data_IF_292784539605
#
_entry.id   IF_292784539605
#
_cell.length_a   1.000
_cell.length_b   1.000
_cell.length_c   1.000
_cell.angle_alpha   90.00
_cell.angle_beta   90.00
_cell.angle_gamma   90.00
#
_symmetry.space_group_name_H-M   'P 1'
#
loop_
_entity.id
_entity.type
_entity.pdbx_description
1 polymer ?
#
# COMPACT_ATOMS: atom_id res chain seq x y z
N UNK A 1 12.38 -7.37 15.48
CA UNK A 1 12.67 -8.35 16.13
C UNK A 1 12.36 -9.45 15.30
N UNK A 2 12.97 -10.82 14.97
CA UNK A 2 12.32 -11.89 14.13
C UNK A 2 11.36 -12.69 14.68
N UNK A 3 10.35 -13.41 14.80
CA UNK A 3 9.73 -13.84 16.06
C UNK A 3 10.24 -14.88 16.56
N UNK A 4 10.60 -15.91 17.56
CA UNK A 4 11.32 -17.05 17.80
C UNK A 4 11.00 -18.28 16.78
N UNK A 5 12.16 -18.44 16.01
CA UNK A 5 12.18 -19.70 15.45
C UNK A 5 11.10 -20.97 15.63
N UNK A 6 11.11 -20.96 16.84
CA UNK A 6 9.94 -21.90 16.79
C UNK A 6 8.42 -21.98 16.48
N UNK A 7 8.21 -20.47 15.83
CA UNK A 7 6.54 -20.35 15.67
C UNK A 7 7.05 -20.43 13.95
N UNK A 8 7.28 -19.55 13.27
CA UNK A 8 7.83 -19.57 11.89
C UNK A 8 6.44 -19.93 10.57
N UNK A 9 6.02 -21.62 10.99
CA UNK A 9 5.52 -21.98 10.58
C UNK A 9 4.02 -21.67 10.85
N UNK A 10 3.49 -21.47 12.11
CA UNK A 10 2.24 -21.04 12.58
C UNK A 10 2.08 -19.43 11.82
N UNK A 11 2.94 -18.49 11.77
CA UNK A 11 2.38 -17.26 11.26
C UNK A 11 2.78 -16.90 9.73
N UNK A 12 3.53 -18.09 8.88
CA UNK A 12 3.51 -18.17 7.59
C UNK A 12 1.73 -18.73 7.28
N UNK A 13 1.51 -19.41 7.74
CA UNK A 13 0.13 -20.59 8.16
C UNK A 13 -0.52 -19.10 8.23
N UNK A 14 -1.00 -18.41 9.01
CA UNK A 14 -1.66 -17.75 9.45
C UNK A 14 -1.76 -16.26 8.27
N UNK A 15 -0.70 -15.78 7.63
CA UNK A 15 -0.70 -15.01 6.50
C UNK A 15 -0.97 -15.77 5.43
N UNK A 16 -1.04 -17.18 4.75
CA UNK A 16 -0.98 -17.84 3.64
C UNK A 16 -2.80 -18.00 3.92
N UNK A 17 -3.28 -18.10 4.98
CA UNK A 17 -4.46 -18.30 5.22
C UNK A 17 -5.37 -17.22 5.08
N UNK A 18 -4.79 -15.95 5.62
CA UNK A 18 -5.50 -14.81 5.36
C UNK A 18 -5.54 -13.84 4.11
N UNK A 19 -4.43 -14.36 3.70
CA UNK A 19 -4.12 -14.06 2.38
C UNK A 19 -5.63 -14.82 1.13
N UNK A 20 -5.39 -16.41 1.19
CA UNK A 20 -6.97 -17.22 0.94
C UNK A 20 -8.40 -16.74 1.06
N UNK A 21 -8.14 -16.22 2.78
CA UNK A 21 -9.51 -15.74 3.22
C UNK A 21 -9.73 -14.27 2.15
N UNK A 22 -8.76 -13.64 1.98
CA UNK A 22 -8.75 -12.32 1.46
C UNK A 22 -8.87 -12.27 -0.63
N UNK A 23 -8.51 -13.13 -0.82
CA UNK A 23 -8.80 -13.38 -2.13
C UNK A 23 -10.50 -14.04 -2.60
N UNK A 24 -10.05 -14.70 -1.38
CA UNK A 24 -12.12 -15.58 -1.22
C UNK A 24 -13.08 -13.95 -1.58
N UNK A 25 -13.24 -13.39 -0.48
CA UNK A 25 -14.06 -12.25 -0.03
C UNK A 25 -13.85 -11.28 -1.04
N UNK A 26 -12.94 -10.35 -1.78
CA UNK A 26 -12.26 -9.66 -2.53
C UNK A 26 -12.60 -9.72 -4.29
N UNK A 27 -12.26 -11.20 -4.21
CA UNK A 27 -12.37 -11.74 -5.64
C UNK A 27 -13.40 -12.93 -6.18
N UNK A 28 -13.19 -14.15 -5.55
CA UNK A 28 -14.09 -14.79 -5.90
C UNK A 28 -15.56 -15.38 -5.60
N UNK A 29 -15.32 -14.98 -4.45
CA UNK A 29 -17.13 -14.90 -4.02
C UNK A 29 -17.71 -13.70 -4.88
N UNK A 30 -17.46 -12.15 -4.49
CA UNK A 30 -17.95 -11.14 -5.64
C UNK A 30 -17.82 -11.91 -6.79
N UNK A 31 -17.17 -12.16 -7.73
CA UNK A 31 -17.53 -12.95 -9.05
C UNK A 31 -18.20 -14.01 -9.46
N UNK A 32 -18.41 -14.68 -8.67
CA UNK A 32 -19.48 -16.00 -8.01
C UNK A 32 -20.91 -15.01 -8.09
N UNK A 33 -21.22 -14.34 -7.85
CA UNK A 33 -22.36 -13.25 -7.38
C UNK A 33 -22.49 -12.02 -8.43
N UNK A 34 -21.78 -12.28 -9.54
CA UNK A 34 -22.02 -10.88 -10.23
C UNK A 34 -22.20 -9.26 -9.70
N UNK A 35 -20.94 -9.46 -8.44
CA UNK A 35 -20.69 -8.49 -7.95
C UNK A 35 -18.90 -7.59 -8.41
N UNK A 36 -18.77 -6.38 -9.08
CA UNK A 36 -20.16 -5.37 -8.47
C UNK A 36 -21.14 -5.51 -10.34
N UNK A 37 -22.35 -5.60 -9.93
CA UNK A 37 -22.98 -5.57 -10.67
C UNK A 37 -22.55 -4.88 -12.24
N UNK A 38 -23.09 -5.20 -13.76
CA UNK A 38 -22.51 -4.50 -14.72
C UNK A 38 -21.47 -3.88 -14.80
N UNK A 39 -20.32 -4.66 -14.53
CA UNK A 39 -19.08 -4.14 -14.92
C UNK A 39 -18.30 -4.31 -16.02
N UNK A 40 -18.83 -5.20 -16.39
CA UNK A 40 -17.76 -5.56 -17.57
C UNK A 40 -19.18 -5.09 -19.36
N UNK A 41 -20.03 -4.89 -18.94
CA UNK A 41 -20.93 -4.13 -19.32
C UNK A 41 -20.37 -2.36 -19.44
N UNK A 42 -20.28 -1.79 -18.08
CA UNK A 42 -19.80 -0.46 -18.46
C UNK A 42 -18.99 -0.38 -19.34
N UNK A 43 -17.65 -1.19 -19.15
CA UNK A 43 -16.48 -1.50 -19.51
C UNK A 43 -16.61 -1.49 -20.89
N UNK A 44 -17.86 -2.37 -21.42
CA UNK A 44 -17.59 -2.69 -23.09
C UNK A 44 -18.56 -1.46 -23.71
N UNK A 45 -19.37 -1.07 -22.74
CA UNK A 45 -20.12 0.61 -23.44
C UNK A 45 -19.69 1.69 -22.85
N UNK A 46 -18.18 1.76 -22.88
CA UNK A 46 -17.49 2.95 -22.43
C UNK A 46 -18.28 3.82 -21.08
N UNK A 47 -19.13 3.10 -20.03
CA UNK A 47 -19.69 4.04 -19.09
C UNK A 47 -18.82 4.19 -17.56
N UNK A 48 -18.73 5.37 -16.87
CA UNK A 48 -18.52 5.20 -15.61
C UNK A 48 -19.59 4.83 -14.64
N UNK A 49 -19.56 4.61 -13.56
CA UNK A 49 -20.90 4.09 -12.37
C UNK A 49 -21.65 5.21 -12.59
N UNK A 50 -21.59 6.77 -12.28
CA UNK A 50 -22.59 7.77 -12.92
C UNK A 50 -22.63 7.89 -14.43
N UNK A 51 -22.94 6.91 -15.42
CA UNK A 51 -23.32 6.97 -16.90
C UNK A 51 -22.46 7.98 -17.72
N UNK A 52 -21.39 8.92 -17.33
CA UNK A 52 -20.75 9.57 -17.92
C UNK A 52 -19.99 8.72 -18.55
N UNK A 53 -19.02 9.24 -19.42
CA UNK A 53 -17.66 8.31 -20.63
C UNK A 53 -16.76 8.05 -20.00
N UNK A 54 -16.47 6.31 -20.00
CA UNK A 54 -15.29 5.94 -19.57
C UNK A 54 -14.06 6.02 -20.84
N UNK A 55 -13.13 6.41 -20.60
CA UNK A 55 -11.69 6.81 -21.81
C UNK A 55 -11.60 5.20 -21.97
N UNK A 56 -11.36 5.12 -23.01
CA UNK A 56 -10.73 3.62 -23.73
C UNK A 56 -9.77 3.87 -24.67
N UNK A 57 -9.19 5.22 -24.72
CA UNK A 57 -7.52 4.86 -25.14
C UNK A 57 -6.50 5.88 -24.54
N UNK A 58 -5.60 5.48 -23.66
CA UNK A 58 -4.46 5.91 -23.23
C UNK A 58 -2.91 5.24 -23.96
N UNK A 59 -2.85 4.60 -24.16
CA UNK A 59 -1.42 4.55 -25.13
C UNK A 59 -1.48 4.02 -26.15
N UNK A 60 -2.84 3.65 -27.04
CA UNK A 60 -3.02 3.48 -28.25
C UNK A 60 -2.42 2.13 -28.66
N UNK A 61 -2.28 1.15 -27.49
CA UNK A 61 -2.40 -0.29 -27.28
C UNK A 61 -3.42 -1.22 -27.46
N UNK A 62 -4.72 -1.36 -27.94
CA UNK A 62 -5.76 -2.39 -27.37
C UNK A 62 -5.89 -2.98 -26.38
N UNK A 63 -4.56 -3.80 -26.04
CA UNK A 63 -4.45 -4.66 -24.44
C UNK A 63 -4.37 -3.86 -23.55
N UNK A 64 -3.66 -2.92 -23.72
CA UNK A 64 -3.26 -2.31 -22.65
C UNK A 64 -4.17 -0.96 -22.57
N UNK A 65 -4.93 -0.51 -23.12
CA UNK A 65 -5.95 0.41 -23.23
C UNK A 65 -7.55 -0.25 -22.26
N UNK A 66 -7.52 -1.48 -22.81
CA UNK A 66 -8.73 -2.18 -22.13
C UNK A 66 -8.14 -2.66 -20.85
N UNK A 67 -7.12 -3.05 -20.17
CA UNK A 67 -6.59 -3.20 -18.86
C UNK A 67 -6.62 -1.74 -17.78
N UNK A 68 -6.72 -0.71 -18.82
CA UNK A 68 -6.21 0.30 -18.11
C UNK A 68 -7.72 0.72 -17.52
N UNK A 69 -8.60 0.91 -19.14
CA UNK A 69 -10.05 1.52 -18.78
C UNK A 69 -10.43 0.55 -17.76
N UNK A 70 -10.75 -1.02 -17.53
CA UNK A 70 -11.06 -1.90 -16.76
C UNK A 70 -10.56 -1.37 -14.83
N UNK A 71 -9.31 -0.69 -15.09
CA UNK A 71 -8.70 -0.28 -13.72
C UNK A 71 -9.25 0.82 -13.79
N UNK A 72 -9.26 1.91 -14.19
CA UNK A 72 -10.00 3.06 -14.29
C UNK A 72 -10.97 3.30 -13.60
N UNK A 73 -11.63 2.31 -14.53
CA UNK A 73 -13.33 2.26 -13.97
C UNK A 73 -13.84 1.60 -12.65
N UNK A 74 -12.91 0.44 -12.31
CA UNK A 74 -12.98 0.07 -10.84
C UNK A 74 -12.51 1.56 -9.54
N UNK A 75 -11.93 1.90 -10.13
CA UNK A 75 -11.16 2.89 -9.03
C UNK A 75 -11.84 4.68 -9.18
N UNK A 76 -12.09 4.62 -10.16
CA UNK A 76 -13.02 6.46 -10.71
C UNK A 76 -14.31 6.55 -9.33
N UNK A 77 -14.70 5.87 -8.57
CA UNK A 77 -15.71 6.16 -7.84
C UNK A 77 -15.43 7.59 -6.71
N UNK A 78 -14.30 6.85 -6.06
CA UNK A 78 -13.52 7.67 -4.94
C UNK A 78 -12.89 9.00 -5.47
N UNK A 79 -12.22 9.05 -6.33
CA UNK A 79 -11.40 10.29 -6.87
C UNK A 79 -12.21 11.22 -7.85
N UNK A 80 -13.28 10.58 -8.38
CA UNK A 80 -14.49 10.87 -9.10
C UNK A 80 -15.45 11.93 -8.03
N UNK A 81 -15.41 11.58 -6.67
CA UNK A 81 -16.64 11.95 -5.42
C UNK A 81 -17.99 10.80 -5.81
N UNK A 82 -17.78 10.34 -7.08
CA UNK A 82 -19.23 9.67 -6.63
C UNK A 82 -20.09 8.78 -5.43
N UNK A 83 -19.50 8.31 -4.70
CA UNK A 83 -19.96 8.38 -3.45
C UNK A 83 -18.81 8.62 -2.33
N UNK A 84 -19.31 9.74 -1.36
CA UNK A 84 -18.65 10.41 -0.41
C UNK A 84 -17.87 8.94 0.67
N UNK A 85 -18.65 7.88 1.28
CA UNK A 85 -18.03 6.94 1.68
C UNK A 85 -16.82 6.58 1.08
N UNK A 86 -17.30 6.17 -0.33
CA UNK A 86 -16.38 5.24 -0.57
C UNK A 86 -15.07 6.14 -1.09
N UNK A 87 -14.90 7.45 -1.62
CA UNK A 87 -13.96 8.84 -1.67
C UNK A 87 -12.83 8.29 -0.02
N UNK A 88 -13.49 8.56 1.01
CA UNK A 88 -12.93 8.40 2.42
C UNK A 88 -12.29 7.01 2.52
N UNK A 89 -12.61 6.03 2.05
CA UNK A 89 -12.72 4.46 2.18
C UNK A 89 -11.18 4.34 1.58
N UNK A 90 -11.41 4.65 0.35
CA UNK A 90 -10.25 4.68 -0.88
C UNK A 90 -8.88 5.34 -0.65
N UNK A 91 -9.16 6.87 -0.43
CA UNK A 91 -8.29 7.72 0.05
C UNK A 91 -7.59 7.59 1.37
N UNK A 92 -8.23 6.76 2.53
CA UNK A 92 -8.04 6.45 3.39
C UNK A 92 -6.73 4.86 2.96
N UNK A 93 -7.32 4.13 2.49
CA UNK A 93 -6.65 3.10 1.83
C UNK A 93 -5.19 3.18 1.20
N UNK A 94 -5.35 3.94 -0.08
CA UNK A 94 -4.40 4.40 -0.66
C UNK A 94 -3.19 5.13 -0.17
N UNK A 95 -3.70 6.25 0.59
CA UNK A 95 -2.72 7.29 1.22
C UNK A 95 -1.72 6.32 2.53
N UNK A 96 -2.89 5.42 3.48
CA UNK A 96 -1.90 4.67 4.23
C UNK A 96 -1.01 3.46 3.81
N UNK A 97 -1.39 2.94 2.02
CA UNK A 97 -0.64 2.03 1.05
C UNK A 97 1.24 2.70 1.50
N UNK A 98 1.11 4.15 1.37
CA UNK A 98 2.29 4.45 1.12
C UNK A 98 2.87 4.66 2.04
N UNK A 99 2.96 4.07 3.08
CA UNK A 99 3.75 3.68 4.24
C UNK A 99 4.37 2.39 4.10
N UNK A 100 3.55 1.09 3.77
CA UNK A 100 3.79 0.03 3.02
C UNK A 100 4.71 0.29 2.01
N UNK A 101 4.62 0.81 0.62
CA UNK A 101 5.54 1.11 -0.19
C UNK A 101 7.00 1.39 0.23
N UNK A 102 7.09 2.19 1.02
CA UNK A 102 8.34 2.65 2.23
C UNK A 102 8.79 1.71 2.55
N UNK A 103 8.22 0.83 3.24
CA UNK A 103 8.98 -0.39 4.27
C UNK A 103 9.40 -1.10 3.36
N UNK A 104 8.61 -1.80 2.51
CA UNK A 104 8.65 -3.20 1.34
C UNK A 104 10.07 -2.52 0.71
N UNK A 105 9.78 -1.14 0.44
CA UNK A 105 11.09 -0.83 -0.14
C UNK A 105 12.51 -0.61 0.43
N UNK A 106 12.47 -0.62 1.93
CA UNK A 106 13.41 -0.35 3.02
C UNK A 106 14.06 -1.86 3.02
N UNK A 107 13.14 -2.96 3.41
CA UNK A 107 13.54 -4.25 3.20
C UNK A 107 13.87 -4.94 2.11
N UNK A 108 13.20 -4.60 0.99
CA UNK A 108 14.14 -5.23 0.21
C UNK A 108 15.77 -4.79 -0.03
N UNK A 109 16.49 -3.34 -0.39
CA UNK A 109 17.50 -3.36 0.19
C UNK A 109 18.37 -3.51 1.11
N UNK A 110 17.75 -4.23 2.59
CA UNK A 110 18.90 -4.65 3.37
C UNK A 110 19.55 -5.76 2.62
N UNK A 111 20.87 -5.91 2.78
CA UNK A 111 21.82 -7.42 2.39
C UNK A 111 21.11 -8.15 2.59
N UNK A 112 20.88 -8.64 3.81
CA UNK A 112 20.27 -9.74 4.58
C UNK A 112 19.48 -10.97 4.09
N UNK A 113 18.52 -9.60 3.41
CA UNK A 113 17.14 -9.73 2.15
C UNK A 113 17.69 -10.20 1.01
N UNK A 114 19.02 -9.62 0.54
CA UNK A 114 19.01 -9.85 -1.21
C UNK A 114 18.91 -11.62 -1.60
N UNK A 115 18.14 -11.17 -3.00
CA UNK A 115 18.21 -12.30 -3.73
C UNK A 115 16.59 -13.03 -3.21
N UNK A 116 16.06 -12.64 -2.05
CA UNK A 116 14.73 -13.40 -1.65
C UNK A 116 13.52 -12.79 -2.47
N UNK A 117 12.53 -13.78 -2.54
CA UNK A 117 11.43 -13.54 -3.53
C UNK A 117 10.58 -12.22 -3.02
N UNK A 118 10.55 -11.76 -1.67
CA UNK A 118 10.33 -10.60 -1.28
C UNK A 118 10.94 -9.46 -1.57
N UNK A 119 12.26 -9.34 -2.31
CA UNK A 119 13.20 -8.15 -2.26
C UNK A 119 13.24 -7.69 -3.69
N UNK A 120 11.96 -8.21 -4.34
CA UNK A 120 11.47 -7.51 -5.52
C UNK A 120 10.06 -6.78 -5.15
N UNK A 121 9.87 -5.72 -4.65
CA UNK A 121 8.39 -4.75 -4.60
C UNK A 121 7.89 -4.66 -5.26
N UNK A 122 8.54 -4.56 -6.74
CA UNK A 122 7.80 -4.53 -7.51
C UNK A 122 7.19 -5.47 -8.83
N UNK A 123 7.68 -6.64 -8.25
CA UNK A 123 7.17 -7.28 -8.84
C UNK A 123 5.64 -8.00 -7.59
N UNK A 124 5.82 -7.86 -6.89
CA UNK A 124 4.50 -7.76 -5.80
C UNK A 124 3.54 -6.47 -5.98
N UNK A 125 3.90 -5.62 -6.52
CA UNK A 125 3.28 -4.30 -7.12
C UNK A 125 2.82 -4.79 -8.33
N UNK A 126 3.24 -5.40 -9.15
CA UNK A 126 1.91 -5.84 -10.19
C UNK A 126 1.25 -7.06 -9.80
N UNK A 127 0.82 -7.67 -8.68
CA UNK A 127 0.52 -8.56 -8.55
C UNK A 127 -0.87 -7.78 -7.68
N UNK A 128 -0.27 -7.47 -6.70
CA UNK A 128 -1.76 -6.64 -5.87
C UNK A 128 -2.42 -5.66 -7.05
N UNK A 129 -1.74 -5.32 -7.55
CA UNK A 129 -2.19 -4.03 -8.44
C UNK A 129 -3.58 -4.62 -9.39
N UNK A 130 -3.08 -6.16 -9.90
CA UNK A 130 -3.92 -6.54 -10.82
C UNK A 130 -4.73 -7.74 -10.53
N UNK A 131 -4.08 -8.74 -9.22
CA UNK A 131 -5.15 -9.55 -8.80
C UNK A 131 -5.93 -9.24 -7.54
N UNK A 132 -5.10 -9.00 -6.34
CA UNK A 132 -6.31 -8.19 -5.14
C UNK A 132 -4.73 -8.04 -4.01
N UNK A 133 -4.44 -6.58 -3.54
CA UNK A 133 -3.73 -6.11 -2.25
C UNK A 133 -4.42 -7.19 -1.12
N UNK A 134 -5.58 -8.13 -0.79
CA UNK A 134 -6.12 -8.88 0.42
C UNK A 134 -5.58 -10.12 0.24
N UNK A 135 -5.44 -10.43 -0.70
CA UNK A 135 -4.22 -11.96 -1.29
C UNK A 135 -3.16 -11.87 -0.89
N UNK A 136 -2.28 -10.56 -2.01
CA UNK A 136 -0.77 -10.62 -2.24
C UNK A 136 0.15 -9.98 -1.25
N UNK A 137 -1.07 -9.06 -0.35
CA UNK A 137 0.17 -8.36 0.88
C UNK A 137 0.20 -9.46 2.21
N UNK A 138 -0.70 -10.35 2.40
CA UNK A 138 -0.72 -11.68 3.19
C UNK A 138 0.66 -12.51 3.00
N UNK A 139 0.69 -12.65 1.17
CA UNK A 139 1.30 -13.60 0.70
C UNK A 139 3.20 -13.23 0.97
N UNK A 140 2.95 -11.79 0.57
CA UNK A 140 4.36 -11.28 0.89
C UNK A 140 4.56 -11.59 2.21
N UNK A 141 4.12 -11.47 3.36
CA UNK A 141 4.24 -11.89 4.51
C UNK A 141 4.56 -13.01 4.99
N UNK A 142 4.02 -14.08 4.36
CA UNK A 142 3.93 -15.64 4.63
C UNK A 142 5.45 -15.76 3.88
N UNK A 143 6.33 -15.29 2.66
CA UNK A 143 6.94 -15.68 1.93
C UNK A 143 8.51 -15.04 2.82
N UNK A 144 8.05 -14.07 3.32
CA UNK A 144 9.18 -12.84 4.53
C UNK A 144 9.19 -13.92 5.36
N UNK A 145 8.20 -14.38 5.79
CA UNK A 145 8.60 -15.27 7.79
C UNK A 145 9.56 -16.45 7.29
N UNK A 146 8.69 -17.10 6.04
CA UNK A 146 9.60 -18.68 5.55
C UNK A 146 10.71 -18.65 5.43
N UNK A 147 11.23 -16.97 4.95
CA UNK A 147 12.66 -17.00 4.06
C UNK A 147 12.95 -16.50 5.47
N UNK A 148 12.92 -16.14 6.72
CA UNK A 148 13.64 -15.14 7.63
C UNK A 148 13.86 -16.59 9.09
N UNK A 149 13.69 -17.58 8.64
CA UNK A 149 13.50 -18.87 9.81
C UNK A 149 14.78 -19.43 9.77
N UNK A 150 15.63 -19.32 8.81
CA UNK A 150 16.83 -20.40 8.50
C UNK A 150 17.84 -19.86 8.98
N UNK A 151 18.39 -18.30 9.04
CA UNK A 151 19.62 -17.56 8.96
C UNK A 151 20.40 -17.78 10.29
N UNK A 152 21.50 -17.84 10.37
CA UNK A 152 22.33 -17.52 11.46
C UNK A 152 22.67 -15.86 11.61
N UNK A 153 22.86 -15.82 12.82
CA UNK A 153 23.25 -14.49 13.19
C UNK A 153 23.96 -14.17 12.58
N UNK A 154 23.95 -12.82 11.56
CA UNK A 154 24.84 -12.28 10.42
C UNK A 154 26.18 -10.78 11.32
N UNK A 155 27.43 -11.53 10.98
CA UNK A 155 28.13 -10.95 11.31
C UNK A 155 28.37 -9.21 11.00
N UNK A 156 27.79 -9.07 9.50
CA UNK A 156 27.86 -7.64 8.98
C UNK A 156 27.15 -6.93 8.81
N UNK A 157 27.28 -5.47 8.73
CA UNK A 157 26.05 -4.79 8.61
C UNK A 157 25.13 -4.76 7.99
N UNK A 158 23.56 -4.94 8.66
CA UNK A 158 22.40 -5.15 7.94
C UNK A 158 21.81 -3.73 7.09
N UNK A 159 22.51 -3.01 7.29
CA UNK A 159 21.94 -1.48 6.96
C UNK A 159 21.82 -1.37 5.58
N UNK A 160 20.71 -0.29 5.08
CA UNK A 160 20.44 -0.53 3.27
C UNK A 160 21.77 0.23 2.80
N UNK A 161 22.31 0.32 1.58
CA UNK A 161 23.00 1.20 0.83
C UNK A 161 22.90 2.70 0.75
N UNK A 162 23.66 3.94 0.96
CA UNK A 162 23.42 5.13 1.52
C UNK A 162 22.68 5.72 0.22
N UNK A 163 23.34 5.28 -0.94
CA UNK A 163 22.68 5.71 -2.56
C UNK A 163 20.84 5.49 -2.51
N UNK A 164 20.82 4.25 -2.08
CA UNK A 164 18.99 3.72 -2.35
C UNK A 164 18.62 4.71 -0.83
N UNK A 165 18.87 4.87 0.01
CA UNK A 165 18.35 5.22 1.69
C UNK A 165 17.80 7.04 1.09
N UNK A 166 18.99 7.45 0.23
CA UNK A 166 18.68 8.81 0.12
C UNK A 166 17.61 8.84 -0.83
N UNK A 167 17.07 7.92 -1.54
CA UNK A 167 16.10 7.79 -2.88
C UNK A 167 15.07 7.53 -2.71
N UNK A 168 15.30 6.39 -1.42
CA UNK A 168 13.70 5.98 -1.17
C UNK A 168 12.47 7.15 -0.96
N UNK A 169 13.05 8.00 -0.22
CA UNK A 169 11.58 8.52 0.73
C UNK A 169 11.44 9.43 -0.68
N UNK A 170 11.80 10.27 -1.44
CA UNK A 170 11.88 11.07 -2.70
C UNK A 170 11.19 10.32 -3.76
N UNK A 171 11.46 8.83 -3.95
CA UNK A 171 11.29 8.26 -4.91
C UNK A 171 9.50 7.93 -4.45
N UNK A 172 9.32 7.12 -3.66
CA UNK A 172 7.86 7.31 -3.18
C UNK A 172 7.09 8.46 -3.23
N UNK A 173 7.69 9.80 -2.57
CA UNK A 173 6.90 10.89 -2.99
C UNK A 173 6.24 11.20 -4.40
N UNK A 174 7.54 11.27 -4.77
CA UNK A 174 7.30 12.13 -6.11
C UNK A 174 6.14 11.11 -7.35
N UNK A 175 6.74 9.52 -6.78
CA UNK A 175 6.07 9.02 -7.93
C UNK A 175 4.53 7.86 -7.39
N UNK A 176 4.60 7.91 -6.14
CA UNK A 176 2.88 7.69 -5.43
C UNK A 176 2.26 8.61 -4.84
N UNK A 177 2.97 9.23 -3.62
CA UNK A 177 2.05 9.93 -2.94
C UNK A 177 1.77 11.01 -3.36
N UNK A 178 2.45 12.33 -4.49
CA UNK A 178 1.76 13.00 -4.96
C UNK A 178 1.01 12.02 -6.10
N UNK A 179 1.32 11.61 -7.36
CA UNK A 179 0.12 10.61 -8.40
C UNK A 179 -1.36 10.71 -7.03
N UNK A 180 -1.25 10.30 -5.87
CA UNK A 180 -2.00 9.80 -5.11
C UNK A 180 -2.94 10.63 -4.57
N UNK A 181 -2.58 12.17 -4.47
CA UNK A 181 -3.14 13.50 -3.80
C UNK A 181 -3.71 14.20 -4.79
N UNK A 182 -2.97 14.06 -6.49
CA UNK A 182 -3.59 14.65 -7.38
C UNK A 182 -4.97 14.27 -7.62
N UNK A 183 -4.52 12.62 -7.93
CA UNK A 183 -6.18 11.42 -7.75
C UNK A 183 -7.29 12.22 -7.15
N UNK A 184 -6.84 12.99 -6.25
CA UNK A 184 -8.20 13.55 -5.29
C UNK A 184 -8.68 14.79 -4.83
N UNK A 185 -7.47 15.96 -5.93
CA UNK A 185 -7.60 16.80 -6.29
C UNK A 185 -9.38 16.97 -6.77
N UNK A 186 -9.88 18.70 -6.99
CA UNK A 186 -10.96 18.98 -7.30
C UNK A 186 -10.09 19.10 -8.91
N UNK A 187 -10.92 18.59 -9.78
CA UNK A 187 -10.17 18.42 -11.69
C UNK A 187 -11.95 19.09 -12.04
N UNK A 188 -12.13 19.65 -13.26
CA UNK A 188 -12.97 19.76 -13.99
C UNK A 188 -12.73 19.30 -15.50
N UNK A 189 -11.97 18.85 -15.77
CA UNK A 189 -11.58 17.80 -16.98
C UNK A 189 -11.56 16.62 -16.92
N UNK A 190 -13.04 15.87 -16.84
CA UNK A 190 -12.95 14.34 -16.50
C UNK A 190 -11.62 13.38 -17.25
N UNK A 191 -11.52 13.62 -18.51
CA UNK A 191 -10.61 13.45 -19.25
C UNK A 191 -8.96 13.15 -18.31
N UNK A 192 -8.39 14.37 -17.78
CA UNK A 192 -7.51 14.53 -17.29
C UNK A 192 -7.58 13.51 -15.92
N UNK A 193 -8.72 13.52 -15.08
CA UNK A 193 -8.62 12.61 -14.13
C UNK A 193 -9.03 11.43 -14.00
N UNK A 194 -9.43 11.21 -15.45
CA UNK A 194 -8.84 9.48 -15.77
C UNK A 194 -7.66 9.13 -16.12
N UNK A 195 -7.07 9.67 -16.96
CA UNK A 195 -5.95 9.90 -16.96
C UNK A 195 -4.62 9.86 -15.90
N UNK A 196 -4.80 10.30 -15.21
CA UNK A 196 -4.17 10.27 -13.64
C UNK A 196 -4.46 9.26 -12.77
N UNK A 197 -5.87 8.97 -12.87
CA UNK A 197 -6.44 7.08 -12.20
C UNK A 197 -5.27 6.40 -13.06
N UNK A 198 -5.14 6.15 -13.90
CA UNK A 198 -4.64 5.28 -15.38
C UNK A 198 -2.69 5.53 -14.92
N UNK A 199 -2.34 6.22 -14.98
CA UNK A 199 -1.04 6.54 -14.20
C UNK A 199 -0.49 6.24 -13.43
N UNK A 200 -1.48 6.47 -12.25
CA UNK A 200 -1.67 5.81 -11.05
C UNK A 200 -1.41 4.12 -11.09
N UNK A 201 -2.34 3.57 -11.63
CA UNK A 201 -2.40 2.53 -12.03
C UNK A 201 -1.26 1.73 -11.73
N UNK A 202 0.20 1.79 -12.31
CA UNK A 202 1.48 1.77 -12.51
C UNK A 202 2.56 2.54 -11.42
N UNK A 203 2.07 3.28 -10.47
CA UNK A 203 2.78 4.07 -9.51
C UNK A 203 3.69 3.33 -8.90
N UNK A 204 2.89 2.14 -8.19
CA UNK A 204 3.95 1.12 -6.96
C UNK A 204 5.42 0.72 -7.84
N UNK A 205 4.68 -0.11 -9.01
CA UNK A 205 6.24 -0.46 -10.32
C UNK A 205 7.21 0.82 -10.51
N UNK A 206 6.96 2.05 -10.36
CA UNK A 206 7.41 2.57 -10.80
C UNK A 206 8.44 3.23 -9.63
N UNK A 207 7.60 3.50 -8.61
CA UNK A 207 8.62 3.71 -7.35
C UNK A 207 9.84 2.96 -7.11
N UNK A 208 9.58 1.41 -7.39
CA UNK A 208 10.30 0.35 -7.10
C UNK A 208 11.81 0.48 -8.61
N UNK A 209 11.35 0.56 -9.74
CA UNK A 209 11.66 0.71 -10.68
C UNK A 209 12.98 2.21 -10.59
N UNK A 210 12.08 3.62 -9.65
CA UNK A 210 13.22 5.02 -10.09
C UNK A 210 14.27 4.19 -9.02
N UNK A 211 14.29 4.19 -7.30
CA UNK A 211 15.27 3.65 -6.53
C UNK A 211 16.37 3.53 -7.20
N UNK A 212 16.77 2.50 -7.81
CA UNK A 212 17.51 1.74 -8.40
C UNK A 212 18.45 2.61 -9.20
N UNK A 213 17.58 3.18 -10.18
CA UNK A 213 17.99 4.01 -11.41
C UNK A 213 18.49 5.60 -10.90
N UNK A 214 17.70 6.31 -10.75
CA UNK A 214 18.07 7.10 -9.46
C UNK A 214 19.57 7.07 -8.07
N UNK A 215 19.48 6.55 -7.76
CA UNK A 215 20.57 5.74 -6.81
C UNK A 215 21.88 5.78 -8.10
N UNK A 216 21.90 5.58 -8.95
CA UNK A 216 23.16 5.70 -9.24
C UNK A 216 23.80 7.62 -10.08
N UNK A 217 22.79 8.29 -9.42
CA UNK A 217 23.14 9.89 -9.64
C UNK A 217 23.33 10.21 -8.40
N UNK A 218 23.48 9.20 -7.70
CA UNK A 218 23.82 9.89 -6.12
C UNK A 218 25.18 9.40 -5.76
N UNK A 219 26.21 10.40 -5.56
CA UNK A 219 27.09 10.65 -5.24
C UNK A 219 27.02 9.65 -3.15
N UNK A 220 28.04 9.01 -2.88
CA UNK A 220 28.09 8.39 -1.69
C UNK A 220 29.84 9.35 -0.78
N UNK A 221 30.58 9.39 -2.01
CA UNK A 221 31.54 10.07 -1.17
C UNK A 221 31.46 11.75 -0.72
N UNK A 222 30.37 12.52 -0.84
CA UNK A 222 30.33 14.06 -0.55
C UNK A 222 29.41 14.09 1.07
N UNK A 223 28.79 13.00 1.61
CA UNK A 223 28.10 13.52 2.89
C UNK A 223 29.03 14.17 4.07
N UNK A 224 29.52 14.86 3.87
CA UNK A 224 29.26 15.22 5.75
C UNK A 224 28.03 15.84 6.28
N UNK A 225 27.28 14.59 5.59
CA UNK A 225 26.08 14.52 6.08
C UNK A 225 25.13 13.23 6.73
N UNK A 226 24.21 13.73 6.62
CA UNK A 226 22.88 12.36 7.49
C UNK A 226 23.51 11.00 7.39
N UNK A 227 23.71 10.23 8.78
CA UNK A 227 23.99 8.84 8.37
C UNK A 227 22.68 7.92 7.80
N UNK A 228 22.62 7.01 7.48
CA UNK A 228 21.49 5.74 6.60
C UNK A 228 20.80 6.01 7.41
N UNK A 229 20.88 5.52 8.75
CA UNK A 229 19.80 6.00 9.90
C UNK A 229 18.90 7.10 9.98
N UNK A 230 19.50 8.02 9.49
CA UNK A 230 18.70 9.72 9.77
C UNK A 230 18.06 9.67 8.48
N UNK A 231 17.98 9.12 7.54
CA UNK A 231 18.02 9.12 6.27
C UNK A 231 16.10 7.84 6.39
N UNK A 232 16.82 6.82 7.10
CA UNK A 232 15.44 5.66 7.39
C UNK A 232 14.87 6.28 8.45
N UNK A 233 15.09 6.83 9.33
CA UNK A 233 14.14 7.58 10.08
C UNK A 233 13.39 8.76 9.98
N UNK A 234 13.44 9.79 8.73
CA UNK A 234 13.10 10.54 7.73
C UNK A 234 11.97 10.18 7.05
N UNK A 235 12.48 8.98 6.63
CA UNK A 235 10.99 7.71 6.22
C UNK A 235 10.08 7.48 6.85
N UNK A 236 10.66 7.15 7.61
CA UNK A 236 9.39 6.56 8.60
C UNK A 236 8.45 7.30 9.62
N UNK A 237 9.05 8.53 9.77
CA UNK A 237 8.94 9.58 10.45
C UNK A 237 7.21 10.38 8.82
N UNK A 238 7.83 10.27 8.00
CA UNK A 238 7.24 10.67 6.99
C UNK A 238 6.04 9.88 6.51
N UNK A 239 6.21 8.71 6.26
CA UNK A 239 5.17 7.48 6.50
C UNK A 239 4.50 7.51 7.32
N UNK A 240 4.66 7.60 8.81
CA UNK A 240 3.93 7.88 9.82
C UNK A 240 3.11 9.11 9.91
N UNK A 241 3.82 10.27 9.96
CA UNK A 241 2.88 11.39 9.41
C UNK A 241 1.41 11.18 8.35
N UNK A 242 1.83 10.55 7.46
CA UNK A 242 1.05 10.52 6.07
C UNK A 242 -0.09 9.64 6.80
N UNK A 243 0.06 8.35 7.15
CA UNK A 243 -0.67 7.52 8.20
C UNK A 243 -1.60 8.18 8.93
N UNK A 244 -1.26 8.91 9.55
CA UNK A 244 -1.66 9.45 11.23
C UNK A 244 -2.57 10.53 10.40
N UNK A 245 -2.03 11.52 9.52
CA UNK A 245 -3.17 12.89 9.21
C UNK A 245 -4.10 12.22 8.77
N UNK A 246 -4.00 11.21 7.77
CA UNK A 246 -5.10 10.46 7.29
C UNK A 246 -6.35 9.62 7.99
N UNK A 247 -5.47 9.07 8.92
CA UNK A 247 -6.64 8.61 10.18
C UNK A 247 -7.52 9.68 10.72
N UNK A 248 -6.45 10.71 10.89
CA UNK A 248 -7.50 11.77 11.54
C UNK A 248 -8.61 12.37 10.54
N UNK A 249 -8.10 12.56 9.62
CA UNK A 249 -8.38 13.17 8.70
C UNK A 249 -10.47 12.00 8.40
N UNK A 250 -9.79 11.32 8.33
CA UNK A 250 -11.47 10.12 8.16
C UNK A 250 -12.12 10.05 9.37
N UNK A 251 -11.36 9.86 10.56
CA UNK A 251 -12.48 10.34 11.69
C UNK A 251 -12.99 11.16 12.24
N UNK A 252 -12.57 12.18 11.67
CA UNK A 252 -12.87 13.73 12.09
C UNK A 252 -14.14 14.32 10.79
N UNK A 253 -14.02 13.78 9.64
CA UNK A 253 -15.04 13.77 8.61
C UNK A 253 -16.24 12.84 8.89
N UNK A 254 -15.82 11.48 9.01
CA UNK A 254 -16.97 10.73 9.44
C UNK A 254 -18.20 11.39 11.02
N UNK A 255 -16.87 11.58 11.78
CA UNK A 255 -17.68 12.72 13.29
C UNK A 255 -18.25 13.90 12.95
N UNK A 256 -17.96 14.70 12.20
CA UNK A 256 -18.40 16.21 12.03
C UNK A 256 -19.39 15.99 10.44
N UNK A 257 -19.56 14.72 9.99
CA UNK A 257 -20.81 14.56 9.25
C UNK A 257 -22.10 14.85 9.59
N UNK A 258 -22.76 15.64 9.08
CA UNK A 258 -24.40 15.64 9.74
C UNK A 258 -24.92 14.46 8.33
N UNK A 259 -24.39 14.19 7.22
CA UNK A 259 -24.59 12.91 5.97
C UNK A 259 -24.57 11.42 6.51
N UNK A 260 -25.75 10.89 6.97
CA UNK A 260 -25.41 9.50 7.21
C UNK A 260 -24.75 8.57 6.91
N UNK A 261 -24.36 8.62 5.31
CA UNK A 261 -23.84 8.18 4.11
C UNK A 261 -21.96 8.36 5.08
N UNK A 262 -21.69 9.36 5.32
CA UNK A 262 -20.33 9.65 5.60
C UNK A 262 -20.25 9.07 7.32
N UNK A 263 -20.07 8.01 7.44
CA UNK A 263 -20.01 7.28 8.75
C UNK A 263 -18.69 6.27 8.61
N UNK A 264 -18.12 5.81 10.33
CA UNK A 264 -17.11 4.88 10.16
C UNK A 264 -17.52 3.48 9.56
N UNK A 265 -19.00 3.31 9.76
CA UNK A 265 -19.45 2.21 9.46
C UNK A 265 -19.70 2.19 8.11
N UNK A 266 -19.79 2.97 7.34
CA UNK A 266 -20.24 3.09 6.01
C UNK A 266 -18.98 3.10 5.41
N UNK A 267 -18.09 3.59 5.66
CA UNK A 267 -16.66 3.71 5.42
C UNK A 267 -15.41 2.14 5.66
N UNK A 268 -15.51 1.71 6.47
CA UNK A 268 -15.24 0.41 6.84
C UNK A 268 -15.79 -0.68 6.78
N UNK A 269 -16.79 -0.90 7.07
CA UNK A 269 -17.62 -2.17 6.85
C UNK A 269 -18.28 -2.78 5.98
N UNK A 270 -17.77 -4.20 5.33
CA UNK A 270 -18.38 -4.33 3.85
C UNK A 270 -19.87 -5.37 4.39
N UNK A 271 -20.54 -4.43 3.28
CA UNK A 271 -22.34 -4.55 3.61
C UNK A 271 -22.52 -5.41 2.43
N UNK A 272 -22.84 -6.63 3.00
CA UNK A 272 -22.88 -7.07 1.89
C UNK A 272 -24.69 -7.38 1.02
N UNK A 273 -25.70 -6.38 1.99
CA UNK A 273 -26.46 -6.17 1.34
C UNK A 273 -26.87 -5.20 0.74
N UNK A 274 -25.69 -4.06 0.05
CA UNK A 274 -25.98 -3.08 -0.77
C UNK A 274 -24.96 -3.33 -1.64
N UNK A 275 -23.79 -4.42 -1.66
CA UNK A 275 -22.87 -4.86 -2.89
C UNK A 275 -23.63 -5.19 -4.34
N UNK A 276 -25.05 -5.15 -4.20
CA UNK A 276 -25.55 -5.64 -5.66
C UNK A 276 -26.41 -4.04 -5.83
N UNK A 277 -26.63 -3.26 -5.37
CA UNK A 277 -27.19 -1.69 -5.54
C UNK A 277 -26.72 -1.43 -6.80
N UNK A 278 -25.48 -1.60 -7.18
CA UNK A 278 -24.16 -0.04 -7.94
C UNK A 278 -23.21 -0.71 -8.26
N UNK A 279 -23.21 -0.75 -9.58
CA UNK A 279 -21.62 -0.15 -9.44
C UNK A 279 -20.80 0.09 -8.27
N UNK A 280 -20.54 1.14 -7.58
CA UNK A 280 -20.33 1.57 -6.69
C UNK A 280 -20.44 1.03 -5.54
N UNK A 281 -21.69 0.52 -5.05
CA UNK A 281 -21.60 -0.19 -3.98
C UNK A 281 -20.49 -1.45 -3.55
N UNK A 282 -20.84 -2.49 -5.31
CA UNK A 282 -20.14 -3.43 -5.23
C UNK A 282 -18.53 -3.03 -5.06
N UNK A 283 -18.28 -2.16 -6.00
CA UNK A 283 -16.86 -2.08 -5.87
C UNK A 283 -16.42 -1.69 -4.11
N UNK A 284 -16.91 -0.74 -3.68
CA UNK A 284 -16.86 -0.21 -2.03
C UNK A 284 -16.51 -2.15 -1.40
N UNK A 285 -17.55 -3.01 -1.69
CA UNK A 285 -17.38 -3.22 -0.66
C UNK A 285 -16.23 -4.56 -0.93
N UNK A 286 -15.92 -4.72 -2.31
CA UNK A 286 -14.69 -5.46 -2.37
C UNK A 286 -13.48 -4.35 -1.80
N UNK A 287 -13.24 -3.58 -2.02
CA UNK A 287 -12.32 -2.30 -1.48
C UNK A 287 -11.87 -2.34 -0.39
N UNK A 288 -13.41 -2.60 0.84
CA UNK A 288 -13.69 -2.88 2.10
C UNK A 288 -12.66 -4.08 2.64
N UNK A 289 -13.00 -4.93 1.52
CA UNK A 289 -12.54 -6.56 2.14
C UNK A 289 -11.04 -6.43 1.55
N UNK A 290 -10.49 -5.70 0.61
CA UNK A 290 -8.79 -5.44 0.30
C UNK A 290 -8.25 -4.65 1.09
N UNK A 291 -8.78 -3.67 1.56
CA UNK A 291 -8.72 -2.20 2.90
C UNK A 291 -8.11 -3.39 4.27
N UNK A 292 -9.20 -4.14 5.12
CA UNK A 292 -9.36 -5.39 6.18
C UNK A 292 -7.70 -5.85 5.78
N UNK A 293 -7.99 -7.17 4.78
CA UNK A 293 -7.13 -7.94 4.91
C UNK A 293 -5.57 -7.20 4.63
N UNK A 294 -4.70 -6.02 3.91
CA UNK A 294 -4.25 -5.87 3.82
C UNK A 294 -3.66 -4.79 5.30
N UNK A 295 -4.66 -4.69 5.85
CA UNK A 295 -4.42 -3.93 7.30
C UNK A 295 -4.60 -4.72 8.82
N UNK A 296 -4.97 -5.75 8.31
CA UNK A 296 -4.46 -7.25 9.18
C UNK A 296 -3.64 -7.48 9.36
N UNK A 297 -3.08 -7.89 7.71
CA UNK A 297 -1.69 -8.59 7.77
C UNK A 297 -0.59 -7.30 7.98
N UNK A 298 -0.33 -6.66 7.96
CA UNK A 298 0.25 -5.34 8.10
C UNK A 298 0.60 -5.28 9.64
N UNK A 299 -0.54 -5.54 10.39
CA UNK A 299 -0.65 -5.69 12.05
C UNK A 299 -0.20 -6.59 12.43
N UNK A 300 -0.26 -7.85 12.03
CA UNK A 300 0.00 -9.06 12.19
C UNK A 300 1.46 -9.16 11.50
N UNK A 301 1.92 -8.67 10.88
CA UNK A 301 3.40 -8.59 10.29
C UNK A 301 4.33 -7.51 10.93
N UNK A 302 5.15 -6.99 10.35
CA UNK A 302 6.11 -5.93 10.52
C UNK A 302 5.70 -4.98 11.11
N UNK A 303 3.96 -4.61 11.59
CA UNK A 303 3.46 -3.77 12.52
C UNK A 303 3.65 -4.24 14.35
N UNK A 304 3.87 -5.17 14.07
CA UNK A 304 4.24 -5.86 15.51
C UNK A 304 5.52 -5.37 15.65
N UNK A 305 6.42 -5.50 14.22
CA UNK A 305 8.13 -5.57 14.98
C UNK A 305 8.47 -4.34 14.53
N UNK A 306 7.44 -3.21 13.67
CA UNK A 306 7.77 -2.04 13.87
C UNK A 306 7.34 -1.17 15.23
N UNK A 307 6.59 -1.55 15.75
CA UNK A 307 6.57 -1.29 17.77
C UNK A 307 7.56 -1.87 18.15
N UNK A 308 7.99 -3.30 17.80
CA UNK A 308 9.22 -3.70 18.06
C UNK A 308 10.61 -3.07 17.64
N UNK A 309 10.39 -2.02 16.80
CA UNK A 309 12.08 -1.68 15.77
C UNK A 309 11.40 -0.48 16.96
N UNK A 310 10.55 0.76 17.34
CA UNK A 310 9.97 1.58 18.23
C UNK A 310 11.21 1.17 19.63
N UNK A 311 10.73 0.16 20.05
CA UNK A 311 11.43 -0.21 21.48
C UNK A 311 12.77 -0.07 21.21
N UNK A 312 13.37 -1.13 20.29
CA UNK A 312 14.78 -1.31 20.58
C UNK A 312 15.69 0.04 19.67
N UNK A 313 14.99 0.87 19.20
CA UNK A 313 15.73 2.41 19.18
C UNK A 313 15.50 2.79 20.82
N UNK A 314 14.64 3.21 21.08
CA UNK A 314 14.80 3.21 22.70
C UNK A 314 16.20 2.51 23.53
N UNK A 315 16.37 1.27 23.49
CA UNK A 315 17.22 0.32 24.26
C UNK A 315 18.35 1.00 23.50
N UNK A 316 18.83 1.79 22.43
CA UNK A 316 20.24 2.14 22.08
C UNK A 316 20.47 3.51 22.03
N UNK A 317 19.56 4.45 21.79
CA UNK A 317 20.11 5.52 22.38
C UNK A 317 20.34 5.70 23.85
N UNK A 318 19.74 5.00 24.83
CA UNK A 318 19.94 5.10 26.52
C UNK A 318 21.18 4.28 26.20
N UNK A 319 22.36 4.05 25.54
CA UNK A 319 23.51 3.26 25.96
C UNK A 319 23.97 3.53 27.40
N UNK A 320 24.17 2.06 27.81
CA UNK A 320 24.17 2.00 29.17
C UNK A 320 24.89 2.97 30.23
N UNK A 321 23.48 3.41 30.85
CA UNK A 321 24.44 4.90 31.73
C UNK A 321 25.09 4.05 32.79
N UNK A 322 26.27 4.03 32.47
CA UNK A 322 27.16 3.92 32.93
C UNK A 322 27.23 5.09 34.34
N UNK A 323 26.67 4.18 35.59
CA UNK A 323 26.61 4.83 36.97
C UNK A 323 28.03 4.68 37.27
N UNK A 324 28.97 5.43 37.06
CA UNK A 324 30.03 5.56 37.34
C UNK A 324 29.79 5.55 39.25
N UNK A 325 29.46 4.82 39.76
CA UNK A 325 30.11 4.68 41.33
C UNK A 325 31.12 5.78 41.57
N UNK A 326 31.41 6.67 41.52
CA UNK A 326 33.06 7.22 42.47
C UNK A 326 32.71 6.93 44.08
N UNK A 327 33.48 6.45 44.38
CA UNK A 327 33.94 5.79 45.72
C UNK A 327 33.81 6.55 46.83
#
# INVERSE_FOLDING_TARGET
>A
MVPPRQNNHLWALLFTTLGCAGLWLMRIEPSMNDVPIAFEQQVETAKLGDGSALRTSYTGIGLLDHILSFLVLAFAAGPLGLDPAVRLQQLHFLLNFFSFLCIWNIEAYRPRNARKSFSFPGTWAIFYQTVAGAAVVPWYYAAWVFSSASEQPHKESDEVPMNKAKIILPSAVFFYLLPTLVMYLPQSDPWLKQGVIAYWQVSPVVVSMAIPLLSVLVNDRTSKGLSVARHLQRTYVVAFGVSALVHFYVLLSCYSSLDPQVSLYRVFVPERRLWKDSLTTGLHYIFQWDWWAVYAACLLGPGAAMAGVWSWKEDFEQGPRTKTRTA
#
